data_IF_632170690531
#
_entry.id   IF_632170690531
#
_cell.length_a   1.000
_cell.length_b   1.000
_cell.length_c   1.000
_cell.angle_alpha   90.00
_cell.angle_beta   90.00
_cell.angle_gamma   90.00
#
_symmetry.space_group_name_H-M   'P 1'
#
loop_
_entity.id
_entity.type
_entity.pdbx_description
1 polymer ?
#
# COMPACT_ATOMS: atom_id res chain seq x y z
N UNK A 1 19.90 5.26 -12.95
CA UNK A 1 20.02 4.28 -12.83
C UNK A 1 18.47 4.76 -11.85
N UNK A 2 17.35 4.31 -13.12
CA UNK A 2 15.99 4.94 -12.08
C UNK A 2 15.99 4.17 -10.89
N UNK A 3 15.42 4.82 -9.37
CA UNK A 3 15.18 4.49 -8.07
C UNK A 3 14.16 3.12 -8.24
N UNK A 4 13.97 2.39 -7.69
CA UNK A 4 12.75 1.30 -7.79
C UNK A 4 12.21 1.92 -7.22
N UNK A 5 10.76 1.85 -7.42
CA UNK A 5 9.49 2.28 -7.37
C UNK A 5 8.75 1.87 -6.22
N UNK A 6 8.75 2.02 -4.70
CA UNK A 6 7.73 1.20 -3.94
C UNK A 6 5.92 1.68 -4.06
N UNK A 7 5.30 0.20 -4.01
CA UNK A 7 4.14 0.66 -4.55
C UNK A 7 3.48 0.25 -2.68
N UNK A 8 2.66 0.80 -2.59
CA UNK A 8 1.54 -0.32 -1.09
C UNK A 8 0.47 -0.30 -1.50
N UNK A 9 0.15 -1.61 -0.90
CA UNK A 9 -1.08 -2.28 -1.24
C UNK A 9 -2.29 -2.66 0.15
N UNK A 10 -3.31 -2.59 0.07
CA UNK A 10 -4.26 -3.05 1.41
C UNK A 10 -4.84 -3.97 0.50
N UNK A 11 -4.66 -5.22 1.70
CA UNK A 11 -5.49 -6.41 1.71
C UNK A 11 -6.83 -6.70 1.84
N UNK A 12 -7.96 -7.56 1.74
CA UNK A 12 -8.59 -7.71 2.73
C UNK A 12 -8.53 -8.98 2.95
N UNK A 13 -8.46 -9.61 4.20
CA UNK A 13 -8.59 -11.14 4.59
C UNK A 13 -9.95 -11.35 4.53
N UNK A 14 -10.25 -12.82 4.43
CA UNK A 14 -11.89 -12.87 4.87
C UNK A 14 -12.41 -12.64 6.75
N UNK A 15 -11.22 -12.68 7.37
CA UNK A 15 -11.70 -12.09 9.11
C UNK A 15 -11.83 -10.78 9.04
N UNK A 16 -12.44 -10.39 7.96
CA UNK A 16 -12.43 -8.36 7.80
C UNK A 16 -10.92 -7.90 8.95
N UNK A 17 -9.97 -8.68 8.83
CA UNK A 17 -8.54 -8.26 8.92
C UNK A 17 -8.15 -7.25 7.62
N UNK A 18 -7.72 -6.27 7.47
CA UNK A 18 -6.64 -5.35 6.72
C UNK A 18 -5.70 -5.38 6.69
N UNK A 19 -4.45 -5.89 6.22
CA UNK A 19 -3.07 -6.07 5.98
C UNK A 19 -2.82 -4.84 4.78
N UNK A 20 -1.64 -4.59 5.06
CA UNK A 20 -0.76 -3.21 4.50
C UNK A 20 0.31 -3.44 4.15
N UNK A 21 0.56 -3.27 3.19
CA UNK A 21 2.51 -3.51 2.92
C UNK A 21 2.38 -2.86 1.70
N UNK A 22 4.19 -2.77 2.04
CA UNK A 22 4.69 -2.03 0.96
C UNK A 22 5.72 -3.20 -0.01
N UNK A 23 6.20 -2.97 -1.25
CA UNK A 23 7.37 -3.95 -2.56
C UNK A 23 7.24 -2.55 -3.28
N UNK A 24 8.79 -2.88 -3.28
CA UNK A 24 9.74 -1.63 -4.20
C UNK A 24 9.57 -2.45 -5.87
N UNK A 25 9.20 -3.72 -5.79
CA UNK A 25 9.13 -4.22 -7.66
C UNK A 25 8.13 -4.84 -7.31
N UNK A 26 6.75 -4.62 -7.49
CA UNK A 26 5.85 -5.31 -7.39
C UNK A 26 5.45 -6.15 -8.80
N UNK A 27 5.88 -5.29 -9.59
CA UNK A 27 5.97 -5.51 -11.49
C UNK A 27 6.76 -6.92 -11.50
N UNK A 28 8.03 -7.10 -11.32
CA UNK A 28 8.99 -8.12 -11.36
C UNK A 28 8.50 -9.25 -10.51
N UNK A 29 7.76 -8.73 -8.88
CA UNK A 29 7.67 -9.95 -8.54
C UNK A 29 5.82 -10.39 -8.86
N UNK A 30 5.43 -9.96 -9.19
CA UNK A 30 3.85 -10.54 -9.78
C UNK A 30 4.28 -10.80 -10.93
N UNK A 31 5.03 -10.33 -11.86
CA UNK A 31 5.21 -11.30 -13.38
C UNK A 31 5.99 -12.80 -13.22
N UNK A 32 6.97 -12.79 -11.60
CA UNK A 32 7.86 -13.91 -11.17
C UNK A 32 6.63 -14.75 -10.75
N UNK A 33 5.45 -13.95 -10.15
CA UNK A 33 4.15 -14.44 -9.47
C UNK A 33 3.28 -15.69 -10.68
N UNK A 34 3.13 -14.84 -11.58
CA UNK A 34 2.67 -15.30 -12.76
C UNK A 34 2.92 -16.33 -13.62
N UNK A 35 4.84 -16.10 -13.89
CA UNK A 35 4.96 -16.96 -14.84
C UNK A 35 5.48 -18.28 -14.03
N UNK A 36 5.15 -18.50 -12.74
CA UNK A 36 5.09 -19.93 -11.99
C UNK A 36 6.49 -20.52 -11.88
N UNK A 37 7.86 -20.05 -12.05
CA UNK A 37 8.68 -20.70 -12.22
C UNK A 37 9.55 -20.74 -10.75
N UNK A 38 9.48 -20.23 -9.52
CA UNK A 38 10.46 -20.24 -8.06
C UNK A 38 9.34 -19.13 -7.27
N UNK A 39 8.71 -18.46 -6.98
CA UNK A 39 8.13 -17.43 -6.06
C UNK A 39 7.39 -17.73 -5.31
N UNK A 40 6.30 -18.73 -5.37
CA UNK A 40 4.94 -18.57 -4.71
C UNK A 40 4.76 -19.96 -4.21
N UNK A 41 5.53 -20.70 -3.38
CA UNK A 41 5.24 -21.89 -2.06
C UNK A 41 4.34 -20.49 -1.02
N UNK A 42 4.29 -19.77 -0.84
CA UNK A 42 3.47 -18.77 -0.28
C UNK A 42 2.28 -18.41 -0.47
N UNK A 43 1.93 -18.03 -1.71
CA UNK A 43 0.52 -18.05 -2.33
C UNK A 43 -0.02 -19.14 -2.77
N UNK A 44 0.65 -20.51 -2.34
CA UNK A 44 -0.34 -21.77 -3.00
C UNK A 44 -0.99 -21.96 -1.77
N UNK A 45 -2.31 -20.91 -1.92
CA UNK A 45 -3.66 -21.83 -0.75
C UNK A 45 -3.77 -21.44 0.67
N UNK A 46 -3.81 -19.97 0.60
CA UNK A 46 -4.32 -19.50 1.60
C UNK A 46 -5.43 -17.95 0.67
N UNK A 47 -6.86 -18.81 1.06
CA UNK A 47 -7.43 -17.97 0.25
C UNK A 47 -8.15 -16.46 0.31
N UNK A 48 -9.18 -15.92 0.20
CA UNK A 48 -9.14 -14.74 -0.82
C UNK A 48 -8.66 -13.68 0.10
N UNK A 49 -7.48 -13.17 -0.35
CA UNK A 49 -6.80 -11.59 0.10
C UNK A 49 -7.23 -10.72 -1.65
N UNK A 50 -8.80 -10.31 -0.78
CA UNK A 50 -9.14 -9.34 -1.84
C UNK A 50 -8.16 -7.74 -1.90
N UNK A 51 -7.72 -7.53 -2.68
CA UNK A 51 -7.18 -6.27 -3.24
C UNK A 51 -7.91 -4.99 -3.24
N UNK A 52 -7.96 -4.35 -1.51
CA UNK A 52 -9.40 -3.47 -1.95
C UNK A 52 -8.45 -1.90 -2.28
N UNK A 53 -7.32 -1.75 -2.14
CA UNK A 53 -6.39 -0.62 -2.51
C UNK A 53 -4.81 -1.09 -2.68
N UNK A 54 -4.40 -0.43 -3.89
CA UNK A 54 -3.14 -0.71 -4.79
C UNK A 54 -2.83 0.97 -5.26
N UNK A 55 -1.62 1.26 -4.59
CA UNK A 55 -0.84 2.49 -5.36
C UNK A 55 0.46 2.79 -5.19
N UNK A 56 1.27 3.00 -6.18
CA UNK A 56 2.49 3.25 -6.21
C UNK A 56 2.78 4.67 -5.73
N UNK A 57 3.80 4.54 -5.14
CA UNK A 57 4.42 5.95 -3.86
C UNK A 57 5.65 6.10 -4.71
N UNK A 58 6.52 5.67 -5.33
CA UNK A 58 7.77 5.91 -5.95
C UNK A 58 8.93 5.26 -4.78
N UNK A 59 9.01 6.47 -3.74
CA UNK A 59 10.54 6.58 -3.13
C UNK A 59 10.46 5.46 -2.09
N UNK A 60 11.29 4.48 -1.54
CA UNK A 60 11.41 3.88 -0.44
C UNK A 60 11.00 4.54 1.04
N UNK A 61 11.31 5.69 0.81
CA UNK A 61 11.17 6.62 2.60
C UNK A 61 9.98 6.81 2.29
N UNK A 62 9.70 7.48 1.51
CA UNK A 62 8.03 7.91 1.56
C UNK A 62 6.77 6.69 1.47
N UNK A 63 7.68 5.37 0.90
CA UNK A 63 6.59 4.16 1.02
C UNK A 63 6.37 3.40 2.44
N UNK A 64 7.39 3.78 3.73
CA UNK A 64 7.71 3.55 4.83
C UNK A 64 7.17 4.72 5.24
N UNK A 65 7.42 5.76 5.48
CA UNK A 65 6.36 6.34 6.50
C UNK A 65 4.52 6.62 6.18
N UNK A 66 4.18 6.08 4.78
CA UNK A 66 3.42 5.49 4.62
C UNK A 66 2.98 4.38 5.19
N UNK A 67 3.27 3.29 4.97
CA UNK A 67 3.00 2.15 6.11
C UNK A 67 2.69 2.31 7.50
N UNK A 68 3.97 3.08 7.79
CA UNK A 68 3.94 3.36 9.04
C UNK A 68 2.76 4.16 9.60
N UNK A 69 2.04 4.91 8.80
CA UNK A 69 1.03 6.25 9.22
C UNK A 69 0.08 5.39 9.11
N UNK A 70 -0.59 4.47 7.97
CA UNK A 70 -1.53 3.33 7.22
C UNK A 70 -1.21 2.76 8.46
N UNK A 71 -0.08 1.91 9.20
CA UNK A 71 -0.59 0.68 10.52
C UNK A 71 -1.06 1.88 11.39
N UNK A 72 -1.10 2.86 11.83
CA UNK A 72 -1.72 3.25 12.91
C UNK A 72 -2.90 3.98 12.84
N UNK A 73 -3.52 4.26 11.50
CA UNK A 73 -4.67 4.33 11.04
C UNK A 73 -5.50 3.50 11.83
N UNK A 74 -6.82 4.10 11.80
CA UNK A 74 -8.27 3.51 12.81
C UNK A 74 -8.52 2.54 11.44
N UNK A 75 -9.35 1.57 11.75
CA UNK A 75 -10.65 0.96 10.42
C UNK A 75 -10.66 1.60 9.60
N UNK A 76 -11.56 2.82 10.10
CA UNK A 76 -12.41 3.82 9.01
C UNK A 76 -11.43 4.66 7.95
N UNK A 77 -10.27 5.25 8.53
CA UNK A 77 -9.31 5.42 8.07
C UNK A 77 -8.82 4.80 6.84
N UNK A 78 -8.71 3.75 6.86
CA UNK A 78 -8.38 2.39 6.32
C UNK A 78 -9.25 1.85 5.18
N UNK A 79 -10.57 2.11 5.74
CA UNK A 79 -12.03 2.34 4.49
C UNK A 79 -12.10 3.35 4.04
N UNK A 80 -11.34 4.33 4.74
CA UNK A 80 -11.74 5.60 3.78
C UNK A 80 -10.77 5.95 2.62
N UNK A 81 -9.78 5.09 2.99
CA UNK A 81 -8.49 5.14 1.85
C UNK A 81 -8.90 4.24 0.74
N UNK A 82 -9.59 3.11 1.07
CA UNK A 82 -10.51 2.13 -0.04
C UNK A 82 -11.44 2.65 -0.14
N UNK A 83 -12.04 3.73 -0.12
CA UNK A 83 -13.24 4.39 -0.45
C UNK A 83 -13.00 5.42 -1.52
N UNK A 84 -11.75 5.76 -1.59
CA UNK A 84 -10.86 6.97 -2.19
C UNK A 84 -11.64 8.44 -1.58
N UNK A 85 -12.05 8.14 0.04
CA UNK A 85 -11.93 9.47 0.27
C UNK A 85 -10.81 10.00 1.04
N UNK A 86 -9.83 9.40 1.12
CA UNK A 86 -8.20 9.89 1.33
C UNK A 86 -7.21 9.46 0.76
N UNK A 87 -6.54 10.09 0.66
CA UNK A 87 -5.35 9.89 -0.59
C UNK A 87 -4.02 9.31 0.24
N UNK A 88 -3.31 8.27 -0.10
CA UNK A 88 -1.73 8.20 0.65
C UNK A 88 -0.90 9.44 0.26
N UNK A 89 -1.13 9.99 -1.03
CA UNK A 89 -0.04 10.68 -0.90
C UNK A 89 -0.88 12.55 -0.33
N UNK A 90 -2.11 13.02 0.56
CA UNK A 90 -2.26 13.75 1.50
C UNK A 90 -1.53 13.14 3.02
N UNK A 91 -1.50 11.88 3.11
CA UNK A 91 -1.06 11.45 4.51
C UNK A 91 0.65 11.58 4.16
N UNK A 92 1.44 12.00 2.96
CA UNK A 92 2.94 12.06 3.30
C UNK A 92 2.95 13.46 3.16
N UNK A 93 2.27 14.81 2.52
CA UNK A 93 2.04 15.75 2.36
C UNK A 93 1.55 16.86 3.82
N UNK A 94 1.23 16.18 4.97
CA UNK A 94 0.73 17.13 6.34
C UNK A 94 1.90 17.86 6.48
N UNK A 95 2.36 18.69 5.22
CA UNK A 95 3.51 19.90 5.58
C UNK A 95 3.00 21.32 4.77
N UNK A 96 2.15 21.40 4.42
CA UNK A 96 1.60 22.36 3.64
C UNK A 96 0.17 23.25 3.76
N UNK A 97 -0.42 23.25 5.16
CA UNK A 97 -1.56 23.66 4.97
C UNK A 97 -2.01 24.99 6.99
N UNK A 98 -0.56 25.91 6.43
CA UNK A 98 -1.14 27.27 7.39
C UNK A 98 -1.54 27.70 6.02
N UNK A 99 -2.99 28.41 5.88
CA UNK A 99 -2.75 29.89 5.55
C UNK A 99 -2.40 30.69 6.71
N UNK A 100 -1.53 30.99 6.65
CA UNK A 100 -1.31 32.50 7.77
C UNK A 100 -2.02 33.73 6.90
N UNK A 101 -3.59 34.06 7.12
CA UNK A 101 -4.27 34.70 7.35
C UNK A 101 -3.87 35.55 8.61
N UNK A 102 -2.82 36.96 8.18
CA UNK A 102 -2.81 37.95 8.91
C UNK A 102 -1.46 39.00 7.67
#
# INVERSE_FOLDING_TARGET
MPAPVFSLYIVRCADNSLYTGIAADVGKRLAEHESGSRGAKYLRGRQPLKLEYSREVGDRALASRLEYRVKRLSRTQKEALIAGRESLDQLTDDQVSGPGCT
#
